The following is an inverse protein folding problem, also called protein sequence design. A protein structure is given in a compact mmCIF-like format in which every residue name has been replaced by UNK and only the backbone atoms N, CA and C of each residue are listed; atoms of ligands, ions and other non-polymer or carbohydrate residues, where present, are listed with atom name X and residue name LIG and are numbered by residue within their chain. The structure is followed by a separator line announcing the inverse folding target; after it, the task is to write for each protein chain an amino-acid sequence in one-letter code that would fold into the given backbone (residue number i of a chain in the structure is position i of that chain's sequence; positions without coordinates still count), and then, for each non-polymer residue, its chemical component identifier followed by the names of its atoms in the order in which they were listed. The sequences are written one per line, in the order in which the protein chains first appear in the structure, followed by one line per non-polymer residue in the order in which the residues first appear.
data_IF_055359964985
#
_entry.id   IF_055359964985
#
_cell.length_a   1.000
_cell.length_b   1.000
_cell.length_c   1.000
_cell.angle_alpha   90.00
_cell.angle_beta   90.00
_cell.angle_gamma   90.00
#
_symmetry.space_group_name_H-M   'P 1'
#
loop_
_entity.id
_entity.type
_entity.pdbx_description
1 polymer ?
#
# COMPACT_ATOMS: atom_id res chain seq x y z
N UNK A 1 -24.22 3.14 -53.07
CA UNK A 1 -25.48 2.15 -51.72
C UNK A 1 -26.79 1.83 -51.93
N UNK A 2 -27.00 0.55 -52.12
CA UNK A 2 -28.18 1.00 -51.85
C UNK A 2 -28.66 1.06 -50.73
N UNK A 3 -30.13 1.45 -50.10
CA UNK A 3 -30.58 2.14 -48.52
C UNK A 3 -30.17 0.41 -47.34
N UNK A 4 -30.45 -0.24 -47.91
CA UNK A 4 -30.02 -1.68 -47.11
C UNK A 4 -28.75 -2.07 -47.01
N UNK A 5 -28.06 -1.94 -47.57
CA UNK A 5 -26.52 -1.64 -47.19
C UNK A 5 -26.10 -1.00 -46.24
N UNK A 6 -26.31 0.64 -46.23
CA UNK A 6 -26.56 1.45 -44.99
C UNK A 6 -27.00 1.09 -44.19
N UNK A 7 -28.29 0.68 -43.84
CA UNK A 7 -28.99 0.14 -42.78
C UNK A 7 -27.76 -1.09 -41.86
N UNK A 8 -27.64 -1.77 -42.76
CA UNK A 8 -26.95 -3.31 -42.59
C UNK A 8 -25.24 -2.26 -41.56
N UNK A 9 -24.97 -1.30 -42.47
CA UNK A 9 -23.87 -0.95 -41.75
C UNK A 9 -24.07 -0.15 -40.55
N UNK A 10 -25.02 0.71 -40.09
CA UNK A 10 -25.25 1.06 -39.42
C UNK A 10 -25.79 0.28 -37.97
N UNK A 11 -25.77 -0.97 -37.91
CA UNK A 11 -26.39 -1.88 -37.19
C UNK A 11 -25.27 -2.52 -36.83
N UNK A 12 -24.38 -2.63 -37.65
CA UNK A 12 -23.15 -3.39 -36.90
C UNK A 12 -22.23 -2.91 -36.48
N UNK A 13 -21.89 -1.30 -36.77
CA UNK A 13 -21.02 -0.42 -35.89
C UNK A 13 -21.98 -0.31 -34.50
N UNK A 14 -23.14 -0.06 -34.50
CA UNK A 14 -23.92 0.09 -33.14
C UNK A 14 -23.83 -1.11 -32.40
N UNK A 15 -23.97 -2.18 -33.09
CA UNK A 15 -23.39 -3.80 -32.13
C UNK A 15 -22.04 -3.50 -31.59
N UNK A 16 -21.34 -3.43 -32.62
CA UNK A 16 -19.59 -3.17 -32.16
C UNK A 16 -19.36 -2.47 -30.93
N UNK A 17 -20.15 -1.25 -31.34
CA UNK A 17 -19.69 0.09 -30.27
C UNK A 17 -20.43 -0.72 -28.65
N UNK A 18 -21.41 -1.08 -28.69
CA UNK A 18 -22.61 -2.00 -27.74
C UNK A 18 -21.15 -2.78 -27.12
N UNK A 19 -20.90 -4.13 -27.50
CA UNK A 19 -19.83 -4.57 -27.25
C UNK A 19 -18.55 -3.70 -26.38
N UNK A 20 -18.09 -3.09 -27.17
CA UNK A 20 -17.05 -2.41 -26.30
C UNK A 20 -17.14 -1.53 -25.25
N UNK A 21 -18.52 -0.86 -25.36
CA UNK A 21 -18.90 0.26 -24.14
C UNK A 21 -19.44 -0.93 -23.13
N UNK A 22 -19.80 -2.16 -23.23
CA UNK A 22 -20.14 -2.76 -22.04
C UNK A 22 -18.97 -3.55 -22.04
N UNK A 23 -18.10 -4.12 -22.34
CA UNK A 23 -16.86 -4.93 -22.31
C UNK A 23 -16.06 -3.71 -21.26
N UNK A 24 -15.62 -2.36 -21.84
CA UNK A 24 -14.80 -1.65 -21.57
C UNK A 24 -15.05 -1.58 -19.84
N UNK A 25 -16.52 -0.87 -19.71
CA UNK A 25 -17.18 -0.59 -18.51
C UNK A 25 -16.94 -2.04 -17.20
N UNK A 26 -16.70 -2.71 -17.87
CA UNK A 26 -16.80 -4.30 -17.07
C UNK A 26 -15.26 -4.38 -16.58
N UNK A 27 -14.28 -4.07 -17.40
CA UNK A 27 -12.83 -4.14 -17.15
C UNK A 27 -12.59 -3.10 -15.92
N UNK A 28 -12.96 -1.94 -16.54
CA UNK A 28 -12.76 -0.99 -15.17
C UNK A 28 -13.51 -1.12 -13.86
N UNK A 29 -14.63 -1.48 -14.06
CA UNK A 29 -15.13 -2.01 -12.63
C UNK A 29 -14.69 -2.63 -11.89
N UNK A 30 -13.95 -4.33 -12.65
CA UNK A 30 -13.97 -5.50 -12.17
C UNK A 30 -12.20 -4.99 -11.61
N UNK A 31 -11.13 -3.75 -12.42
CA UNK A 31 -9.92 -3.22 -11.76
C UNK A 31 -10.22 -2.55 -10.58
N UNK A 32 -11.00 -1.72 -10.47
CA UNK A 32 -11.68 -0.95 -8.70
C UNK A 32 -12.01 -1.81 -8.09
N UNK A 33 -12.84 -2.99 -8.33
CA UNK A 33 -13.08 -3.41 -7.18
C UNK A 33 -12.19 -4.88 -6.79
N UNK A 34 -10.98 -4.98 -7.32
CA UNK A 34 -9.81 -5.65 -6.77
C UNK A 34 -8.74 -5.09 -6.03
N UNK A 35 -8.68 -3.53 -6.78
CA UNK A 35 -8.07 -2.53 -6.25
C UNK A 35 -8.34 -2.36 -4.56
N UNK A 36 -9.68 -1.85 -4.69
CA UNK A 36 -10.32 -1.82 -3.30
C UNK A 36 -10.36 -3.19 -2.48
N UNK A 37 -10.43 -4.41 -2.58
CA UNK A 37 -9.94 -5.59 -1.96
C UNK A 37 -8.44 -6.02 -1.75
N UNK A 38 -7.81 -5.27 -2.58
CA UNK A 38 -6.20 -5.58 -2.28
C UNK A 38 -6.04 -3.93 -1.39
N UNK A 39 -6.44 -2.61 -1.51
CA UNK A 39 -6.26 -2.12 -0.34
C UNK A 39 -6.56 -2.67 1.22
N UNK A 40 -7.75 -2.90 1.50
CA UNK A 40 -8.33 -3.55 2.36
C UNK A 40 -7.35 -4.59 2.89
N UNK A 41 -6.72 -5.51 2.04
CA UNK A 41 -5.86 -7.01 2.29
C UNK A 41 -4.83 -5.78 2.74
N UNK A 42 -3.90 -5.12 2.05
CA UNK A 42 -2.85 -4.29 2.40
C UNK A 42 -3.19 -3.92 3.88
N UNK A 43 -3.76 -3.31 4.43
CA UNK A 43 -4.70 -3.04 5.07
C UNK A 43 -4.30 -3.67 6.48
N UNK A 44 -5.02 -4.88 6.42
CA UNK A 44 -5.15 -5.81 7.12
C UNK A 44 -3.59 -6.56 7.18
N UNK A 45 -2.66 -6.66 6.42
CA UNK A 45 -1.41 -7.06 6.23
C UNK A 45 -0.69 -6.20 7.15
N UNK A 46 -0.51 -4.90 7.22
CA UNK A 46 0.52 -3.67 7.60
C UNK A 46 -0.33 -3.91 9.07
N UNK A 47 -1.09 -3.78 9.53
CA UNK A 47 -2.17 -4.04 11.24
C UNK A 47 -0.82 -5.52 11.60
N UNK A 48 -1.13 -6.72 10.90
CA UNK A 48 -0.43 -7.56 11.29
C UNK A 48 0.45 -7.79 11.79
N UNK A 49 1.49 -7.19 10.50
CA UNK A 49 3.14 -6.93 10.55
C UNK A 49 3.09 -5.94 11.77
N UNK A 50 2.70 -4.53 11.95
CA UNK A 50 2.90 -3.69 12.78
C UNK A 50 2.47 -4.25 14.55
N UNK A 51 1.73 -5.33 14.62
CA UNK A 51 1.24 -5.93 15.62
C UNK A 51 2.63 -7.11 16.11
N UNK A 52 3.10 -7.55 15.00
CA UNK A 52 4.23 -8.76 15.06
C UNK A 52 5.08 -7.80 15.49
N UNK A 53 5.34 -6.75 15.20
CA UNK A 53 6.60 -6.12 15.27
C UNK A 53 6.74 -5.32 16.66
N UNK A 54 5.69 -4.67 16.91
CA UNK A 54 5.94 -4.76 18.45
C UNK A 54 5.94 -5.45 19.63
N UNK A 55 5.21 -6.74 18.89
CA UNK A 55 5.51 -7.79 19.72
C UNK A 55 7.40 -8.28 20.55
N UNK A 56 8.14 -7.31 19.20
CA UNK A 56 9.55 -7.73 19.67
C UNK A 56 10.23 -7.17 20.66
N UNK A 57 9.91 -7.45 21.79
CA UNK A 57 10.78 -6.89 22.88
C UNK A 57 12.20 -6.71 22.89
N UNK A 58 12.83 -7.65 22.17
CA UNK A 58 14.24 -7.82 21.95
C UNK A 58 15.08 -6.78 20.81
N UNK A 59 15.73 -5.16 21.43
CA UNK A 59 15.99 -4.31 20.84
C UNK A 59 17.46 -5.40 19.69
N UNK A 60 18.30 -6.42 20.36
CA UNK A 60 19.23 -6.93 19.73
C UNK A 60 18.91 -7.59 18.58
N UNK A 61 17.88 -8.41 18.50
CA UNK A 61 17.20 -9.27 17.52
C UNK A 61 16.03 -8.51 16.71
N UNK A 62 15.55 -6.93 17.07
CA UNK A 62 14.21 -6.08 15.70
C UNK A 62 15.11 -6.74 14.87
N UNK A 63 16.19 -5.97 14.42
CA UNK A 63 16.27 -5.71 13.09
C UNK A 63 16.57 -7.28 12.07
N UNK A 64 16.49 -8.08 12.80
CA UNK A 64 16.70 -9.96 12.12
C UNK A 64 15.10 -10.37 12.26
N UNK A 65 14.81 -9.68 13.40
CA UNK A 65 13.21 -10.26 12.91
C UNK A 65 11.98 -9.54 12.16
N UNK A 66 12.64 -8.18 12.38
CA UNK A 66 11.75 -7.45 11.30
C UNK A 66 12.19 -7.79 9.77
N UNK A 67 13.17 -7.85 9.33
CA UNK A 67 14.17 -8.37 8.38
C UNK A 67 13.51 -9.93 8.00
N UNK A 68 13.24 -10.81 8.82
CA UNK A 68 12.61 -12.18 8.30
C UNK A 68 11.47 -11.59 7.80
N UNK A 69 10.08 -10.97 8.52
CA UNK A 69 9.22 -10.54 8.82
C UNK A 69 9.17 -10.18 7.21
N UNK A 70 9.84 -8.90 6.97
CA UNK A 70 9.64 -8.38 5.19
C UNK A 70 10.04 -9.55 4.29
N UNK A 71 11.20 -10.11 4.36
CA UNK A 71 11.61 -11.31 3.59
C UNK A 71 9.62 -12.02 3.25
N UNK A 72 9.57 -12.54 4.51
CA UNK A 72 8.52 -13.52 4.37
C UNK A 72 7.14 -13.07 3.34
N UNK A 73 7.13 -11.76 3.96
CA UNK A 73 5.99 -11.11 3.53
C UNK A 73 5.68 -10.22 1.54
N UNK A 74 6.84 -10.75 1.58
CA UNK A 74 7.66 -9.64 0.19
C UNK A 74 7.44 -8.12 0.49
N UNK A 75 7.12 -7.54 1.67
CA UNK A 75 6.83 -6.40 1.58
C UNK A 75 7.87 -5.62 1.72
N UNK A 76 8.26 -4.42 1.07
CA UNK A 76 9.58 -3.56 1.95
C UNK A 76 9.33 -2.58 2.70
N UNK A 77 9.71 -2.80 4.18
CA UNK A 77 10.13 -1.76 5.57
C UNK A 77 10.58 -1.04 5.77
N UNK A 78 10.30 0.02 6.38
CA UNK A 78 11.16 0.94 7.09
C UNK A 78 11.11 1.20 8.03
N UNK A 79 11.88 1.07 9.40
CA UNK A 79 11.48 1.43 10.51
C UNK A 79 11.88 2.82 11.24
N UNK A 80 11.15 3.41 12.16
CA UNK A 80 11.70 4.61 12.67
C UNK A 80 11.47 4.72 14.01
N UNK A 81 12.23 5.25 14.38
CA UNK A 81 12.22 6.02 16.17
C UNK A 81 11.24 6.99 16.55
N UNK A 82 11.44 6.88 17.73
CA UNK A 82 10.39 7.87 18.60
C UNK A 82 11.10 9.49 17.71
N UNK A 83 11.77 10.06 17.55
CA UNK A 83 11.94 11.57 16.34
C UNK A 83 11.42 11.10 15.50
N UNK A 84 11.02 9.95 14.61
CA UNK A 84 10.48 9.93 13.22
C UNK A 84 11.95 9.64 12.40
N UNK A 85 13.13 9.73 13.42
CA UNK A 85 14.48 9.02 12.08
C UNK A 85 14.18 7.72 11.85
N UNK A 86 14.44 7.22 10.42
CA UNK A 86 15.03 5.89 10.17
C UNK A 86 16.15 5.88 10.22
N UNK A 87 16.08 4.65 10.97
CA UNK A 87 17.44 3.54 11.28
C UNK A 87 17.17 2.10 10.85
N UNK A 88 15.95 1.63 9.93
CA UNK A 88 15.99 0.34 9.46
C UNK A 88 15.43 0.19 7.89
N UNK A 89 16.06 0.20 7.18
CA UNK A 89 15.05 -0.20 5.46
C UNK A 89 15.46 -1.66 5.37
N UNK A 90 14.20 -2.54 4.90
CA UNK A 90 14.08 -3.75 3.79
C UNK A 90 13.33 -3.39 2.64
N UNK A 91 14.26 -4.04 1.30
CA UNK A 91 15.36 -4.25 1.06
C UNK A 91 16.37 -2.85 1.43
N UNK A 92 17.66 -3.26 0.77
CA UNK A 92 18.38 -1.96 1.33
C UNK A 92 18.25 -0.70 0.03
N UNK A 93 18.12 -1.02 -1.14
CA UNK A 93 17.36 -0.53 -2.21
C UNK A 93 16.53 0.07 -1.93
N UNK A 94 15.26 -0.46 -0.96
CA UNK A 94 13.85 0.46 -0.92
C UNK A 94 14.09 1.69 -0.68
N UNK A 95 13.12 2.36 -0.66
CA UNK A 95 13.12 3.99 -0.39
C UNK A 95 14.00 4.90 -1.21
N UNK A 96 15.14 4.41 -1.70
CA UNK A 96 16.15 5.76 -2.27
C UNK A 96 15.08 7.15 -2.77
N UNK A 97 15.43 7.98 -2.19
CA UNK A 97 14.35 9.09 -2.57
C UNK A 97 13.67 9.47 -1.51
N UNK A 98 12.55 8.70 -0.83
CA UNK A 98 11.91 9.18 0.06
C UNK A 98 13.34 9.75 1.41
N UNK A 99 11.97 10.54 2.18
CA UNK A 99 13.39 11.54 3.26
C UNK A 99 13.21 10.53 4.41
N UNK A 100 14.14 10.47 4.76
CA UNK A 100 14.65 9.90 6.34
C UNK A 100 14.26 9.63 7.45
N UNK A 101 13.43 11.22 7.52
CA UNK A 101 12.61 12.07 8.67
C UNK A 101 11.32 11.38 8.05
N UNK A 102 10.00 11.00 9.39
CA UNK A 102 8.56 11.67 9.27
C UNK A 102 8.51 13.23 10.15
N UNK A 103 7.80 13.21 8.83
CA UNK A 103 6.99 15.17 9.29
C UNK A 103 6.61 15.06 10.67
N UNK A 104 6.86 16.13 11.36
CA UNK A 104 5.61 16.29 12.62
C UNK A 104 3.99 16.08 12.52
N UNK A 105 3.97 16.36 11.50
CA UNK A 105 2.35 16.34 10.76
C UNK A 105 1.85 14.86 11.19
N UNK A 106 2.75 13.87 10.46
CA UNK A 106 2.45 12.24 10.18
C UNK A 106 2.98 11.64 11.77
N UNK A 107 3.47 12.43 12.56
CA UNK A 107 3.55 11.50 13.78
C UNK A 107 2.59 11.89 14.72
N UNK A 108 2.14 13.00 14.59
CA UNK A 108 0.79 13.48 15.66
C UNK A 108 0.08 12.73 14.29
N UNK A 109 0.09 12.26 13.71
CA UNK A 109 -1.38 11.88 12.95
C UNK A 109 -1.11 9.96 13.16
N UNK A 110 -0.02 9.50 13.53
CA UNK A 110 -0.12 8.63 13.74
C UNK A 110 -0.41 8.00 15.09
N UNK A 111 0.15 8.55 15.97
CA UNK A 111 -0.24 8.90 17.70
C UNK A 111 -1.41 8.98 18.10
N UNK A 112 -2.51 9.62 16.87
CA UNK A 112 -3.96 9.79 17.28
C UNK A 112 -4.85 8.47 16.70
N UNK A 113 -4.21 7.67 16.14
CA UNK A 113 -4.69 6.29 15.76
C UNK A 113 -4.85 5.30 16.40
N UNK A 114 -3.97 5.34 17.50
CA UNK A 114 -3.70 3.93 18.34
C UNK A 114 -3.57 2.62 17.98
N UNK A 115 -2.42 2.48 17.01
CA UNK A 115 -1.64 1.60 16.27
C UNK A 115 -2.80 0.68 14.74
N UNK A 116 -3.78 1.72 14.37
CA UNK A 116 -4.25 1.75 13.07
C UNK A 116 -3.44 2.46 11.84
N UNK A 117 -3.16 1.78 11.25
CA UNK A 117 -2.47 1.60 9.76
C UNK A 117 -2.96 3.22 8.79
N UNK A 118 -2.38 3.93 9.02
CA UNK A 118 -2.47 5.36 7.77
C UNK A 118 -1.82 4.72 6.58
N UNK A 119 -3.21 4.74 5.93
CA UNK A 119 -2.85 4.02 3.88
C UNK A 119 -2.84 5.72 3.40
N UNK A 120 -1.46 5.75 2.63
CA UNK A 120 -1.25 6.34 1.47
C UNK A 120 -1.66 5.77 0.52
N UNK A 121 -2.25 6.46 -0.32
CA UNK A 121 -2.38 5.92 -2.05
C UNK A 121 -2.75 7.37 -2.54
N UNK A 122 -1.36 7.77 -3.32
CA UNK A 122 -1.31 8.97 -3.88
C UNK A 122 -1.28 8.92 -5.02
N UNK A 123 -1.57 9.57 -6.39
CA UNK A 123 -1.50 9.37 -7.63
C UNK A 123 0.17 10.03 -7.80
N UNK A 124 0.93 10.32 -7.08
CA UNK A 124 2.42 10.43 -6.94
C UNK A 124 3.36 9.35 -7.04
N UNK A 125 2.64 7.83 -6.10
CA UNK A 125 3.56 7.30 -6.00
C UNK A 125 2.66 5.72 -6.56
N UNK A 126 3.06 5.14 -7.02
CA UNK A 126 2.19 3.52 -7.77
C UNK A 126 1.95 2.67 -7.08
N UNK A 127 2.82 3.06 -5.56
CA UNK A 127 3.09 2.29 -4.68
C UNK A 127 2.03 2.43 -3.26
N UNK A 128 1.25 1.33 -2.92
CA UNK A 128 0.94 1.37 -1.58
C UNK A 128 1.22 1.83 -0.65
N UNK A 129 1.34 2.72 0.51
CA UNK A 129 2.20 3.11 1.62
C UNK A 129 1.31 2.80 3.10
N UNK A 130 1.61 2.11 3.89
CA UNK A 130 0.95 2.20 4.89
C UNK A 130 2.20 2.62 5.74
N UNK A 131 1.51 3.79 7.18
CA UNK A 131 2.77 3.73 8.60
C UNK A 131 1.41 3.34 9.60
N UNK A 132 2.70 3.21 10.27
CA UNK A 132 1.62 2.07 11.79
C UNK A 132 2.46 2.79 12.87
N UNK A 133 1.95 3.59 13.58
CA UNK A 133 2.78 3.12 15.31
C UNK A 133 2.92 2.17 15.97
N UNK A 134 3.77 1.67 16.11
CA UNK A 134 4.02 0.39 17.13
C UNK A 134 3.80 0.64 18.73
N UNK A 135 3.38 1.95 19.11
CA UNK A 135 3.41 2.04 20.44
C UNK A 135 4.62 2.28 21.19
N UNK A 136 3.93 1.92 22.95
CA UNK A 136 4.98 2.08 23.68
C UNK A 136 5.42 0.42 23.86
N UNK A 137 6.61 0.32 22.77
CA UNK A 137 7.56 -1.24 22.95
C UNK A 137 9.01 -0.49 23.59
N UNK A 138 9.30 -1.71 24.16
CA UNK A 138 10.82 -2.28 24.81
C UNK A 138 11.86 -1.74 23.25
N UNK A 139 11.33 -1.88 22.54
CA UNK A 139 12.54 -1.90 21.09
C UNK A 139 12.93 -0.56 20.29
N UNK A 140 13.63 -0.55 19.84
CA UNK A 140 13.95 0.79 19.02
C UNK A 140 13.15 1.68 17.89
N UNK A 141 11.99 0.34 17.65
CA UNK A 141 11.18 1.55 16.33
C UNK A 141 9.61 1.82 17.55
N UNK A 142 9.43 2.73 16.67
CA UNK A 142 8.14 3.64 17.21
C UNK A 142 7.21 3.51 16.15
N UNK A 143 7.72 3.53 14.80
CA UNK A 143 7.20 3.52 13.76
C UNK A 143 7.60 2.37 12.67
N UNK A 144 6.25 1.96 11.86
CA UNK A 144 6.26 1.43 10.85
C UNK A 144 6.18 1.66 9.24
N UNK A 145 7.01 2.08 8.56
CA UNK A 145 6.46 2.26 7.04
C UNK A 145 6.43 0.63 6.34
N UNK A 146 5.54 0.12 5.53
CA UNK A 146 5.07 -0.81 4.68
C UNK A 146 4.72 -0.59 3.19
N UNK A 147 5.31 -1.09 2.29
CA UNK A 147 5.06 -0.59 1.03
C UNK A 147 5.01 -2.39 0.24
N UNK A 148 3.84 -1.78 -0.91
CA UNK A 148 3.84 -3.23 -1.86
C UNK A 148 4.58 -2.30 -2.91
N UNK A 149 5.34 -3.24 -3.74
CA UNK A 149 6.48 -2.70 -4.94
C UNK A 149 5.07 -3.21 -6.35
#
# INVERSE_FOLDING_TARGET
MKIRSKLAWTYIILLITGIITISAYSILTIRSFLLDEGIEQFERDARSMGLAASSFDDNALFDDKITQLAQLSQYEIAAYNSTGKRFLTFPEYAFEGVEDELSNEMLESLERRDSTPIIQNTDSSPKLVAYIDLGVSENKANYLRISQD
#
